data_IF_433335730237
#
_entry.id   IF_433335730237
#
_cell.length_a   1.000
_cell.length_b   1.000
_cell.length_c   1.000
_cell.angle_alpha   90.00
_cell.angle_beta   90.00
_cell.angle_gamma   90.00
#
_symmetry.space_group_name_H-M   'P 1'
#
loop_
_entity.id
_entity.type
_entity.pdbx_description
1 polymer ?
#
# COMPACT_ATOMS: atom_id res chain seq x y z
N UNK A 1 14.20 -14.81 -16.22
CA UNK A 1 13.76 -16.06 -15.28
C UNK A 1 12.28 -15.86 -15.34
N UNK A 2 11.17 -16.80 -15.36
CA UNK A 2 10.11 -16.68 -15.23
C UNK A 2 9.88 -16.38 -13.70
N UNK A 3 9.34 -15.87 -13.67
CA UNK A 3 8.57 -15.25 -11.84
C UNK A 3 7.67 -15.25 -11.79
N UNK A 4 6.72 -15.48 -10.60
CA UNK A 4 4.93 -15.26 -10.68
C UNK A 4 4.88 -13.93 -10.57
N UNK A 5 5.52 -12.30 -10.17
CA UNK A 5 5.58 -11.83 -10.25
C UNK A 5 6.09 -10.95 -11.71
N UNK A 6 5.72 -11.12 -12.99
CA UNK A 6 6.19 -10.16 -13.76
C UNK A 6 6.02 -8.47 -13.72
N UNK A 7 7.19 -7.53 -14.02
CA UNK A 7 6.79 -6.43 -14.21
C UNK A 7 5.84 -6.00 -15.23
N UNK A 8 6.03 -6.75 -16.64
CA UNK A 8 4.76 -6.11 -17.23
C UNK A 8 3.88 -6.17 -17.53
N UNK A 9 3.25 -6.76 -16.40
CA UNK A 9 1.53 -7.54 -16.37
C UNK A 9 1.19 -6.14 -15.65
N UNK A 10 1.63 -5.26 -15.07
CA UNK A 10 1.53 -3.81 -14.58
C UNK A 10 1.48 -3.08 -15.66
N UNK A 11 1.86 -2.96 -16.78
CA UNK A 11 1.29 -2.09 -18.10
C UNK A 11 -0.05 -2.58 -18.51
N UNK A 12 -0.21 -3.64 -18.44
CA UNK A 12 -1.91 -4.37 -18.78
C UNK A 12 -2.89 -4.57 -17.92
N UNK A 13 -2.54 -3.45 -16.52
CA UNK A 13 -3.38 -3.14 -15.70
C UNK A 13 -4.57 -2.44 -16.02
N UNK A 14 -4.92 -1.79 -17.35
CA UNK A 14 -5.99 -1.51 -18.12
C UNK A 14 -6.73 -2.47 -18.46
N UNK A 15 -6.56 -3.93 -18.56
CA UNK A 15 -6.73 -4.63 -19.35
C UNK A 15 -8.06 -5.11 -18.49
N UNK A 16 -7.96 -5.08 -16.89
CA UNK A 16 -8.82 -5.53 -15.86
C UNK A 16 -10.26 -5.03 -16.03
N UNK A 17 -10.57 -4.41 -17.24
CA UNK A 17 -11.96 -3.58 -17.52
C UNK A 17 -12.09 -4.63 -19.00
N UNK A 18 -11.67 -5.28 -19.35
CA UNK A 18 -11.93 -6.19 -20.42
C UNK A 18 -13.39 -7.17 -19.84
N UNK A 19 -13.11 -7.99 -18.95
CA UNK A 19 -14.31 -9.01 -19.01
C UNK A 19 -15.25 -8.12 -17.51
N UNK A 20 -15.28 -6.85 -16.90
CA UNK A 20 -16.34 -6.27 -16.29
C UNK A 20 -15.86 -4.84 -16.25
N UNK A 21 -16.60 -4.28 -17.38
CA UNK A 21 -16.33 -2.66 -17.92
C UNK A 21 -16.91 -1.56 -16.88
N UNK A 22 -18.37 -1.85 -16.74
CA UNK A 22 -18.84 -1.17 -15.91
C UNK A 22 -18.14 -0.60 -14.31
N UNK A 23 -17.81 -2.15 -14.22
CA UNK A 23 -17.05 -2.24 -12.58
C UNK A 23 -15.81 -1.79 -12.70
N UNK A 24 -15.19 -1.54 -13.48
CA UNK A 24 -14.13 -1.37 -14.19
C UNK A 24 -13.86 0.14 -13.97
N UNK A 25 -14.77 1.16 -14.56
CA UNK A 25 -15.54 2.08 -14.96
C UNK A 25 -15.43 2.96 -13.45
N UNK A 26 -16.18 2.10 -12.35
CA UNK A 26 -16.61 2.71 -11.30
C UNK A 26 -15.56 2.61 -10.20
N UNK A 27 -14.42 1.68 -10.69
CA UNK A 27 -13.05 1.61 -10.15
C UNK A 27 -12.16 2.49 -10.49
N UNK A 28 -12.16 3.30 -11.69
CA UNK A 28 -11.15 4.09 -11.82
C UNK A 28 -12.05 5.42 -11.86
N UNK A 29 -13.00 5.71 -11.31
CA UNK A 29 -13.76 7.10 -11.14
C UNK A 29 -13.36 7.01 -9.37
N UNK A 30 -13.52 6.41 -9.04
CA UNK A 30 -12.95 5.99 -7.23
C UNK A 30 -11.88 6.49 -7.22
N UNK A 31 -10.57 5.37 -7.91
CA UNK A 31 -9.26 5.71 -7.66
C UNK A 31 -8.40 6.70 -7.78
N UNK A 32 -9.57 7.36 -9.13
CA UNK A 32 -8.86 8.72 -9.58
C UNK A 32 -9.06 9.62 -8.64
N UNK A 33 -10.36 9.98 -8.05
CA UNK A 33 -10.69 10.83 -6.75
C UNK A 33 -10.36 10.39 -5.52
N UNK A 34 -9.63 9.31 -5.34
CA UNK A 34 -9.11 9.02 -4.09
C UNK A 34 -7.42 9.77 -4.12
N UNK A 35 -6.91 9.53 -5.17
CA UNK A 35 -5.53 10.37 -5.70
C UNK A 35 -5.55 12.00 -5.60
N UNK A 36 -6.68 12.62 -6.35
CA UNK A 36 -6.48 13.85 -6.66
C UNK A 36 -6.28 15.19 -5.19
N UNK A 37 -6.08 16.14 -5.45
CA UNK A 37 -5.85 16.75 -4.14
C UNK A 37 -7.16 16.98 -3.64
N UNK A 38 -6.91 17.53 -2.17
CA UNK A 38 -7.50 17.98 -1.22
C UNK A 38 -7.04 18.28 0.15
N UNK A 39 -7.80 17.81 1.08
CA UNK A 39 -6.94 18.59 2.67
C UNK A 39 -5.55 17.71 2.69
N UNK A 40 -5.52 16.55 1.97
CA UNK A 40 -4.17 15.74 1.77
C UNK A 40 -3.95 16.43 0.13
N UNK A 41 -2.51 16.52 -0.60
CA UNK A 41 -1.85 16.84 -1.07
C UNK A 41 -2.08 14.98 -2.12
N UNK A 42 -2.14 14.83 -3.58
CA UNK A 42 -1.66 13.81 -4.09
C UNK A 42 -0.57 13.93 -3.73
N UNK A 43 0.97 14.00 -3.40
CA UNK A 43 1.37 13.51 -3.34
C UNK A 43 2.06 13.14 -1.81
N UNK A 44 1.41 13.25 -0.75
CA UNK A 44 1.10 12.69 0.64
C UNK A 44 0.31 11.41 0.70
N UNK A 45 -0.91 11.52 -0.24
CA UNK A 45 -1.33 10.39 -0.67
C UNK A 45 -0.91 9.36 -1.39
N UNK A 46 0.34 9.80 -2.19
CA UNK A 46 1.60 8.81 -2.95
C UNK A 46 2.10 7.93 -1.63
N UNK A 47 2.98 9.07 -0.98
CA UNK A 47 3.35 8.65 0.36
C UNK A 47 2.98 7.62 1.28
N UNK A 48 1.42 7.67 1.57
CA UNK A 48 0.66 7.07 2.39
C UNK A 48 0.46 5.76 1.26
N UNK A 49 0.26 5.69 0.11
CA UNK A 49 -0.34 4.65 -0.57
C UNK A 49 1.04 3.54 -1.01
N UNK A 50 2.56 4.44 -0.94
CA UNK A 50 3.99 3.79 -0.99
C UNK A 50 4.00 3.19 0.49
N UNK A 51 3.47 3.34 1.69
CA UNK A 51 3.54 2.87 2.80
C UNK A 51 2.67 1.97 3.03
N UNK A 52 1.93 2.18 2.23
CA UNK A 52 0.55 0.97 2.87
C UNK A 52 1.44 -0.31 1.64
N UNK A 53 1.46 0.29 0.18
CA UNK A 53 2.08 -0.84 -0.50
C UNK A 53 3.20 -1.98 0.52
N UNK A 54 4.29 -1.38 0.79
CA UNK A 54 5.66 -2.36 1.71
C UNK A 54 4.81 -3.16 2.86
N UNK A 55 3.17 -2.55 3.46
CA UNK A 55 2.67 -3.36 4.41
C UNK A 55 2.04 -4.66 3.96
N UNK A 56 1.29 -3.85 2.73
CA UNK A 56 0.26 -5.22 1.91
C UNK A 56 1.35 -6.54 1.64
N UNK A 57 2.34 -5.78 1.35
CA UNK A 57 3.64 -6.56 0.27
C UNK A 57 3.50 -6.54 -0.63
N UNK A 58 2.87 -5.76 -1.72
CA UNK A 58 2.46 -5.97 -2.59
C UNK A 58 3.51 -5.16 -4.22
N UNK A 59 4.11 -6.40 -4.88
CA UNK A 59 5.65 -5.78 -5.48
C UNK A 59 5.12 -4.95 -6.73
N UNK A 60 3.54 -4.57 -7.29
CA UNK A 60 3.75 -3.83 -8.55
C UNK A 60 3.40 -2.66 -8.21
N UNK A 61 2.39 -2.70 -6.33
CA UNK A 61 2.16 -1.34 -5.87
C UNK A 61 3.46 -0.24 -5.50
N UNK A 62 4.33 -1.46 -5.23
CA UNK A 62 5.83 -0.45 -4.08
C UNK A 62 6.36 -0.24 -5.78
N UNK A 63 6.79 -1.05 -7.00
CA UNK A 63 7.38 -0.02 -7.99
C UNK A 63 6.14 1.17 -8.93
N UNK A 64 4.96 0.56 -8.74
CA UNK A 64 3.99 2.16 -9.44
C UNK A 64 4.19 3.44 -8.29
N UNK A 65 4.25 3.14 -7.12
CA UNK A 65 4.71 4.49 -6.29
C UNK A 65 5.68 4.64 -6.50
N UNK A 66 6.77 3.57 -6.25
CA UNK A 66 8.08 4.28 -6.26
C UNK A 66 8.46 5.43 -7.40
N UNK A 67 8.24 4.76 -8.47
CA UNK A 67 8.46 5.92 -9.84
C UNK A 67 7.51 7.20 -9.53
N UNK A 68 5.96 6.74 -9.07
CA UNK A 68 5.16 8.16 -8.86
C UNK A 68 5.86 9.34 -8.15
N UNK A 69 6.35 8.57 -6.79
CA UNK A 69 6.76 9.55 -5.76
C UNK A 69 7.79 10.20 -6.40
N UNK A 70 9.30 9.15 -7.12
CA UNK A 70 10.35 10.21 -8.03
C UNK A 70 9.74 11.37 -8.72
N UNK A 71 9.19 11.12 -9.61
CA UNK A 71 8.26 12.44 -10.43
C UNK A 71 7.85 13.08 -9.49
N UNK A 72 7.23 13.06 -8.56
CA UNK A 72 6.53 14.19 -7.69
C UNK A 72 7.84 14.62 -6.77
N UNK A 73 9.09 14.81 -6.59
CA UNK A 73 9.94 15.26 -6.44
C UNK A 73 10.60 14.83 -4.90
N UNK A 74 9.91 13.90 -4.90
CA UNK A 74 9.68 12.80 -3.14
C UNK A 74 11.75 12.15 -3.08
N UNK A 75 12.46 12.75 -2.42
CA UNK A 75 13.73 12.07 -2.52
C UNK A 75 13.53 10.42 -1.93
N UNK A 76 15.03 10.00 -2.09
CA UNK A 76 14.89 8.54 -1.19
C UNK A 76 15.04 8.73 0.17
N UNK A 77 15.89 9.77 1.39
CA UNK A 77 15.32 9.76 2.49
C UNK A 77 13.63 9.99 2.79
N UNK A 78 13.48 10.47 2.36
CA UNK A 78 11.17 10.57 2.66
C UNK A 78 10.77 9.05 2.17
N UNK A 79 11.46 8.61 1.55
CA UNK A 79 10.57 7.31 0.70
C UNK A 79 11.19 6.32 1.94
N UNK A 80 12.18 6.03 2.60
CA UNK A 80 12.82 5.31 3.71
C UNK A 80 12.00 5.58 5.04
N UNK A 81 12.11 7.04 5.03
CA UNK A 81 11.15 7.14 6.41
C UNK A 81 9.45 6.75 6.11
N UNK A 82 8.87 6.27 5.12
CA UNK A 82 7.81 6.43 4.91
C UNK A 82 8.04 4.27 4.86
N UNK A 83 8.84 3.87 4.74
CA UNK A 83 9.11 2.28 4.79
C UNK A 83 9.22 2.20 6.37
N UNK A 84 9.98 2.45 7.11
CA UNK A 84 10.34 2.67 8.75
C UNK A 84 8.92 2.81 9.39
N UNK A 85 7.96 3.81 8.58
CA UNK A 85 6.87 4.31 9.19
C UNK A 85 5.64 2.38 9.35
N UNK A 86 5.73 2.01 7.75
CA UNK A 86 5.37 0.87 7.49
C UNK A 86 5.58 -0.26 8.35
N UNK A 87 6.99 -0.10 8.45
CA UNK A 87 7.39 -1.26 9.40
C UNK A 87 7.48 -1.24 10.99
N UNK A 88 6.61 -0.19 11.56
CA UNK A 88 6.83 0.48 12.87
C UNK A 88 4.95 -0.13 13.25
N UNK A 89 4.32 0.24 12.24
CA UNK A 89 3.03 -0.24 12.21
C UNK A 89 2.73 -1.54 12.23
N UNK A 90 3.09 -2.56 11.27
CA UNK A 90 3.50 -3.74 11.38
C UNK A 90 4.22 -4.39 12.76
N UNK A 91 5.16 -4.10 13.06
CA UNK A 91 5.61 -4.48 14.53
C UNK A 91 4.68 -4.26 15.55
N UNK A 92 4.78 -2.72 15.88
CA UNK A 92 3.37 -2.78 16.78
C UNK A 92 2.35 -3.08 16.94
N UNK A 93 1.29 -3.74 15.58
CA UNK A 93 0.17 -4.37 15.45
C UNK A 93 0.40 -6.15 16.10
N UNK A 94 1.83 -6.14 15.99
CA UNK A 94 1.99 -7.76 16.66
C UNK A 94 2.08 -8.09 17.72
N UNK A 95 2.77 -6.94 18.85
CA UNK A 95 2.63 -6.44 20.41
C UNK A 95 1.33 -6.34 20.55
N UNK A 96 0.54 -5.52 19.54
CA UNK A 96 -0.42 -5.23 20.20
C UNK A 96 -1.26 -6.80 20.57
N UNK A 97 -1.55 -7.13 19.69
CA UNK A 97 -2.51 -8.43 19.58
C UNK A 97 -1.75 -9.08 20.42
N UNK A 98 -0.52 -9.38 21.06
CA UNK A 98 -0.09 -10.36 22.40
C UNK A 98 -1.13 -9.86 23.17
N UNK A 99 -1.16 -8.86 23.74
CA UNK A 99 -2.34 -8.63 25.09
C UNK A 99 -4.00 -9.44 24.87
N UNK A 100 -4.43 -10.00 23.78
CA UNK A 100 -5.02 -11.02 23.42
C UNK A 100 -4.52 -12.15 24.42
N UNK A 101 -3.29 -12.61 24.08
CA UNK A 101 -2.73 -14.07 24.77
C UNK A 101 -2.77 -13.44 25.97
N UNK A 102 -1.94 -12.57 26.88
CA UNK A 102 -2.26 -12.19 27.85
C UNK A 102 -3.16 -12.04 28.80
N UNK A 103 -4.36 -11.56 27.95
CA UNK A 103 -5.71 -11.52 28.88
C UNK A 103 -6.31 -13.70 29.25
N UNK A 104 -5.89 -14.06 28.04
CA UNK A 104 -6.21 -15.22 28.22
C UNK A 104 -4.98 -16.13 28.89
N UNK A 105 -4.30 -15.98 29.49
CA UNK A 105 -3.04 -16.48 30.03
C UNK A 105 -3.97 -16.67 31.89
N UNK A 106 -3.90 -14.54 31.81
CA UNK A 106 -4.72 -14.41 33.35
C UNK A 106 -6.26 -14.93 33.57
N UNK A 107 -6.63 -15.82 32.74
CA UNK A 107 -7.79 -15.93 32.83
C UNK A 107 -7.47 -17.64 33.28
N UNK A 108 -6.49 -18.24 32.73
CA UNK A 108 -6.17 -19.58 32.91
C UNK A 108 -5.54 -20.06 34.32
N UNK A 109 -5.12 -18.87 34.45
CA UNK A 109 -3.90 -19.42 35.88
C UNK A 109 -4.81 -18.89 37.44
N UNK A 110 -5.88 -18.14 37.20
CA UNK A 110 -7.11 -18.24 38.09
C UNK A 110 -7.58 -19.71 38.76
#
# INVERSE_FOLDING_TARGET
MNTYYNPEDLLQFGNIGEDAPEMWKKFMEYYGQVFADGELTAREKALIAFAVAHAIQCPYCIDSYTQTLLEMGVNQEQMIEAVHVAAAIRGGATLAHGMQAKNVIKKLEL
#
